data_IF_579543612878
#
_entry.id   IF_579543612878
#
_cell.length_a   1.000
_cell.length_b   1.000
_cell.length_c   1.000
_cell.angle_alpha   90.00
_cell.angle_beta   90.00
_cell.angle_gamma   90.00
#
_symmetry.space_group_name_H-M   'P 1'
#
loop_
_entity.id
_entity.type
_entity.pdbx_description
1 polymer ?
#
# COMPACT_ATOMS: atom_id res chain seq x y z
N UNK A 1 -22.74 6.36 -48.86
CA UNK A 1 -23.96 7.22 -48.29
C UNK A 1 -23.17 7.63 -46.86
N UNK A 2 -23.32 8.20 -46.32
CA UNK A 2 -22.91 8.38 -44.78
C UNK A 2 -24.17 9.05 -44.16
N UNK A 3 -24.78 8.30 -42.85
CA UNK A 3 -25.78 8.07 -42.25
C UNK A 3 -25.92 9.38 -41.14
N UNK A 4 -26.15 10.87 -42.02
CA UNK A 4 -26.23 12.10 -41.23
C UNK A 4 -27.36 11.73 -40.20
N UNK A 5 -26.90 12.24 -38.74
CA UNK A 5 -27.79 12.05 -37.61
C UNK A 5 -28.20 12.65 -37.59
N UNK A 6 -30.14 12.66 -37.73
CA UNK A 6 -31.78 13.80 -37.72
C UNK A 6 -31.75 13.96 -36.36
N UNK A 7 -31.13 13.29 -34.88
CA UNK A 7 -30.89 13.32 -33.96
C UNK A 7 -30.03 13.72 -32.63
N UNK A 8 -29.58 15.08 -32.93
CA UNK A 8 -28.36 15.16 -32.35
C UNK A 8 -28.38 15.32 -30.79
N UNK A 9 -29.63 15.33 -29.98
CA UNK A 9 -29.34 15.84 -28.39
C UNK A 9 -30.43 14.54 -27.96
N UNK A 10 -29.64 13.25 -28.22
CA UNK A 10 -30.20 11.57 -27.36
C UNK A 10 -29.03 11.20 -27.57
N UNK A 11 -28.42 11.16 -26.31
CA UNK A 11 -27.17 9.83 -26.15
C UNK A 11 -27.76 8.31 -26.30
N UNK A 12 -28.75 8.10 -26.05
CA UNK A 12 -29.06 6.37 -26.73
C UNK A 12 -29.35 6.38 -27.90
N UNK A 13 -29.72 7.17 -28.42
CA UNK A 13 -29.89 7.20 -30.32
C UNK A 13 -28.72 7.38 -31.35
N UNK A 14 -27.44 7.77 -30.41
CA UNK A 14 -26.26 7.48 -31.14
C UNK A 14 -25.25 6.41 -30.79
N UNK A 15 -25.63 5.54 -29.51
CA UNK A 15 -24.90 4.60 -29.30
C UNK A 15 -25.57 3.56 -30.24
N UNK A 16 -27.08 3.45 -30.56
CA UNK A 16 -27.66 2.91 -31.81
C UNK A 16 -27.44 2.82 -33.11
N UNK A 17 -26.89 4.21 -33.44
CA UNK A 17 -26.55 4.44 -34.62
C UNK A 17 -24.77 3.71 -34.68
N UNK A 18 -24.02 4.13 -34.10
CA UNK A 18 -22.83 3.63 -33.90
C UNK A 18 -22.85 1.58 -33.86
N UNK A 19 -23.76 1.23 -33.22
CA UNK A 19 -24.36 -0.11 -32.96
C UNK A 19 -24.41 -0.56 -34.90
N UNK A 20 -25.24 0.28 -35.31
CA UNK A 20 -25.71 0.00 -36.88
C UNK A 20 -24.52 -0.02 -37.98
N UNK A 21 -23.65 1.11 -37.41
CA UNK A 21 -22.96 1.09 -38.75
C UNK A 21 -21.48 0.32 -38.07
N UNK A 22 -21.20 -0.40 -37.06
CA UNK A 22 -20.44 -1.49 -36.67
C UNK A 22 -20.97 -2.67 -37.52
N UNK A 23 -22.30 -2.67 -37.01
CA UNK A 23 -23.01 -4.01 -37.99
C UNK A 23 -22.36 -4.29 -39.45
N UNK A 24 -22.72 -3.13 -40.06
CA UNK A 24 -22.84 -2.73 -41.47
C UNK A 24 -21.47 -3.13 -41.86
N UNK A 25 -20.57 -2.86 -40.97
CA UNK A 25 -18.74 -3.04 -41.19
C UNK A 25 -18.54 -4.19 -41.24
N UNK A 26 -18.97 -4.56 -40.28
CA UNK A 26 -19.03 -6.22 -39.81
C UNK A 26 -19.77 -7.29 -41.15
N UNK A 27 -20.77 -6.69 -41.49
CA UNK A 27 -21.27 -7.38 -43.00
C UNK A 27 -21.36 -7.35 -44.18
N UNK A 28 -20.24 -6.31 -44.52
CA UNK A 28 -19.66 -5.47 -45.75
C UNK A 28 -18.10 -5.92 -46.03
N UNK A 29 -17.22 -5.95 -45.00
CA UNK A 29 -16.01 -6.07 -45.12
C UNK A 29 -15.47 -7.47 -44.67
N UNK A 30 -15.29 -8.07 -46.00
CA UNK A 30 -14.15 -9.85 -45.15
C UNK A 30 -13.49 -9.69 -44.37
N UNK A 31 -12.61 -8.76 -43.67
CA UNK A 31 -11.54 -8.65 -42.57
C UNK A 31 -12.25 -8.23 -41.08
N UNK A 32 -13.37 -7.11 -41.49
CA UNK A 32 -13.94 -6.89 -40.25
C UNK A 32 -14.96 -8.20 -40.05
N UNK A 33 -15.40 -8.89 -40.97
CA UNK A 33 -16.08 -10.36 -40.55
C UNK A 33 -15.24 -11.43 -39.88
N UNK A 34 -14.40 -11.61 -40.32
CA UNK A 34 -13.16 -12.10 -39.44
C UNK A 34 -12.74 -11.87 -38.17
N UNK A 35 -12.65 -10.07 -37.95
CA UNK A 35 -12.45 -9.81 -36.86
C UNK A 35 -13.39 -9.97 -36.01
N UNK A 36 -14.82 -10.02 -35.91
CA UNK A 36 -15.61 -9.98 -35.67
C UNK A 36 -16.34 -11.45 -35.39
N UNK A 37 -15.81 -12.90 -36.19
CA UNK A 37 -15.34 -13.98 -36.01
C UNK A 37 -14.32 -14.01 -34.65
N UNK A 38 -13.08 -13.83 -34.58
CA UNK A 38 -12.06 -13.56 -34.05
C UNK A 38 -12.20 -13.12 -32.25
N UNK A 39 -12.96 -12.29 -32.53
CA UNK A 39 -12.97 -11.02 -31.59
C UNK A 39 -13.96 -10.88 -30.77
N UNK A 40 -15.01 -10.67 -31.69
CA UNK A 40 -16.75 -10.58 -31.02
C UNK A 40 -16.55 -8.91 -30.92
N UNK A 41 -16.17 -8.40 -31.97
CA UNK A 41 -16.02 -6.79 -32.37
C UNK A 41 -15.72 -6.30 -34.20
N UNK A 42 -16.20 -5.96 -35.07
CA UNK A 42 -15.62 -5.66 -36.11
C UNK A 42 -14.38 -4.88 -36.10
N UNK A 43 -13.96 -4.27 -35.18
CA UNK A 43 -13.11 -3.37 -35.15
C UNK A 43 -11.77 -3.78 -34.59
N UNK A 44 -11.71 -5.04 -34.22
CA UNK A 44 -10.89 -6.54 -34.11
C UNK A 44 -10.77 -6.54 -32.18
N UNK A 45 -9.15 -6.65 -31.87
CA UNK A 45 -9.06 -6.74 -30.62
C UNK A 45 -9.31 -5.75 -29.60
N UNK A 46 -9.82 -5.58 -29.29
CA UNK A 46 -10.28 -4.56 -27.58
C UNK A 46 -9.50 -4.46 -26.78
N UNK A 47 -8.12 -4.21 -26.62
CA UNK A 47 -6.99 -3.96 -25.99
C UNK A 47 -8.04 -3.26 -24.53
N UNK A 48 -8.22 -3.06 -23.65
CA UNK A 48 -8.45 -2.72 -22.22
C UNK A 48 -6.87 -2.20 -22.14
N UNK A 49 -6.49 -1.96 -23.05
CA UNK A 49 -5.04 -1.17 -22.58
C UNK A 49 -5.48 -0.25 -21.23
N UNK A 50 -5.30 -0.44 -20.03
CA UNK A 50 -5.32 0.39 -19.04
C UNK A 50 -3.85 0.66 -18.63
N UNK A 51 -3.34 1.62 -19.22
CA UNK A 51 -2.60 2.04 -19.14
C UNK A 51 -1.88 2.80 -17.68
N UNK A 52 -1.94 2.27 -16.64
CA UNK A 52 -1.82 2.12 -15.67
C UNK A 52 0.27 2.73 -15.79
N UNK A 53 0.51 3.51 -15.66
CA UNK A 53 2.41 4.20 -15.98
C UNK A 53 3.38 3.62 -14.84
N UNK A 54 2.79 1.94 -15.08
CA UNK A 54 3.70 1.48 -14.17
C UNK A 54 4.65 0.64 -15.42
N UNK A 55 6.18 0.88 -15.20
CA UNK A 55 7.07 0.62 -15.88
C UNK A 55 7.13 -0.70 -16.43
N UNK A 56 7.46 -0.94 -17.67
CA UNK A 56 7.32 -2.25 -18.44
C UNK A 56 7.97 -3.18 -17.60
N UNK A 57 8.90 -3.22 -17.48
CA UNK A 57 9.72 -4.22 -16.31
C UNK A 57 8.74 -4.82 -15.44
N UNK A 58 8.01 -4.51 -15.21
CA UNK A 58 7.35 -4.70 -13.71
C UNK A 58 6.09 -6.00 -14.47
N UNK A 59 5.37 -5.41 -16.09
CA UNK A 59 4.91 -5.82 -16.98
C UNK A 59 5.51 -7.43 -17.63
N UNK A 60 6.72 -7.21 -18.05
CA UNK A 60 7.55 -8.15 -18.82
C UNK A 60 7.10 -9.65 -18.28
N UNK A 61 6.53 -10.48 -19.68
CA UNK A 61 5.82 -11.79 -19.24
C UNK A 61 6.91 -12.49 -18.73
N UNK A 62 8.69 -12.44 -18.96
CA UNK A 62 9.45 -13.51 -19.20
C UNK A 62 9.50 -13.53 -17.28
N UNK A 63 9.36 -12.57 -16.98
CA UNK A 63 9.87 -12.30 -15.35
C UNK A 63 8.66 -11.99 -14.14
N UNK A 64 7.34 -11.44 -14.63
CA UNK A 64 5.94 -11.44 -14.44
C UNK A 64 5.66 -12.42 -12.95
N UNK A 65 6.44 -13.92 -13.08
CA UNK A 65 6.25 -14.98 -12.12
C UNK A 65 6.94 -14.36 -10.71
N UNK A 66 8.33 -14.18 -11.42
CA UNK A 66 9.19 -13.97 -10.29
C UNK A 66 9.09 -12.69 -9.67
N UNK A 67 8.50 -11.42 -10.26
CA UNK A 67 8.18 -10.45 -9.42
C UNK A 67 6.95 -10.17 -8.67
N UNK A 68 5.80 -11.56 -9.24
CA UNK A 68 4.60 -11.66 -8.24
C UNK A 68 4.66 -12.21 -7.11
N UNK A 69 6.13 -13.54 -6.99
CA UNK A 69 6.43 -14.45 -5.87
C UNK A 69 7.37 -13.21 -4.65
N UNK A 70 8.28 -12.15 -5.57
CA UNK A 70 8.76 -11.46 -4.62
C UNK A 70 7.68 -10.09 -3.85
N UNK A 71 6.80 -10.05 -4.48
CA UNK A 71 5.75 -9.01 -4.05
C UNK A 71 4.96 -9.76 -3.13
N UNK A 72 4.58 -11.14 -3.08
CA UNK A 72 3.75 -12.01 -1.92
C UNK A 72 4.91 -12.25 -0.78
N UNK A 73 6.07 -12.50 -1.17
CA UNK A 73 7.39 -12.66 0.33
C UNK A 73 7.29 -11.05 0.41
N UNK A 74 7.35 -10.15 0.26
CA UNK A 74 7.21 -8.37 0.81
C UNK A 74 6.17 -8.53 1.53
N UNK A 75 4.78 -8.68 1.04
CA UNK A 75 4.15 -8.32 1.44
C UNK A 75 3.57 -9.28 3.06
N UNK A 76 3.66 -10.31 2.89
CA UNK A 76 3.57 -11.59 3.94
C UNK A 76 4.67 -11.38 4.99
N UNK A 77 5.86 -10.75 4.48
CA UNK A 77 7.38 -11.09 5.18
C UNK A 77 7.39 -9.57 5.86
N UNK A 78 7.45 -8.80 4.69
CA UNK A 78 8.14 -7.48 5.55
C UNK A 78 6.99 -6.51 6.10
N UNK A 79 5.70 -6.49 5.55
CA UNK A 79 4.65 -5.59 6.24
C UNK A 79 4.26 -6.54 8.05
N UNK A 80 3.94 -7.75 7.84
CA UNK A 80 4.30 -8.20 9.33
C UNK A 80 5.08 -7.92 10.23
N UNK A 81 6.18 -8.05 9.42
CA UNK A 81 7.68 -7.56 10.55
C UNK A 81 7.90 -6.55 10.68
N UNK A 82 7.34 -5.41 9.93
CA UNK A 82 7.50 -3.89 10.53
C UNK A 82 6.02 -4.18 10.92
N UNK A 83 5.30 -4.49 11.57
CA UNK A 83 3.80 -4.29 12.08
C UNK A 83 4.33 -4.93 13.59
N UNK A 84 4.94 -5.92 13.56
CA UNK A 84 5.49 -6.80 14.93
C UNK A 84 6.33 -5.99 15.42
N UNK A 85 7.22 -5.18 14.55
CA UNK A 85 8.43 -4.42 15.28
C UNK A 85 8.11 -2.87 15.98
N UNK A 86 7.01 -2.47 15.14
CA UNK A 86 6.52 -1.33 15.56
C UNK A 86 5.56 -1.65 16.99
N UNK A 87 4.79 -2.53 16.77
CA UNK A 87 3.68 -3.08 18.16
C UNK A 87 4.52 -3.29 19.18
N UNK A 88 5.24 -4.33 19.00
CA UNK A 88 6.15 -4.78 20.28
C UNK A 88 6.88 -3.77 20.70
N UNK A 89 7.44 -2.39 20.29
CA UNK A 89 8.15 -1.15 21.01
C UNK A 89 6.95 -0.40 21.37
N UNK A 90 5.83 -0.18 20.50
CA UNK A 90 4.23 0.79 21.11
C UNK A 90 3.83 -0.17 22.37
N UNK A 91 3.81 -1.52 22.51
CA UNK A 91 2.81 -2.36 23.62
C UNK A 91 3.82 -1.99 24.55
N UNK A 92 4.85 -1.29 24.92
CA UNK A 92 5.44 -0.77 26.17
C UNK A 92 5.37 0.57 26.71
N UNK A 93 4.64 0.99 26.24
CA UNK A 93 4.35 2.69 26.53
C UNK A 93 2.35 2.46 26.81
N UNK A 94 1.92 3.17 27.62
CA UNK A 94 0.79 3.25 28.15
C UNK A 94 0.40 4.05 27.73
N UNK A 95 -1.57 4.78 27.63
CA UNK A 95 -2.05 5.78 27.34
C UNK A 95 -1.82 7.07 27.37
N UNK A 96 -0.91 7.28 28.46
CA UNK A 96 0.12 8.79 29.16
C UNK A 96 1.64 8.80 28.47
N UNK A 97 1.89 7.94 26.85
CA UNK A 97 3.06 7.97 26.71
C UNK A 97 4.44 7.90 27.66
N UNK A 98 3.62 6.78 28.69
CA UNK A 98 5.03 6.31 29.68
C UNK A 98 4.76 4.93 29.76
N UNK A 99 6.23 4.87 30.03
CA UNK A 99 6.56 2.64 29.65
C UNK A 99 6.05 2.69 31.39
N UNK A 100 5.59 1.00 31.09
CA UNK A 100 4.69 0.28 31.95
C UNK A 100 5.64 0.05 33.35
N UNK A 101 6.82 -0.17 33.21
CA UNK A 101 7.78 -0.35 33.71
C UNK A 101 8.19 0.74 35.01
N UNK A 102 8.31 2.21 34.02
CA UNK A 102 8.38 3.32 34.92
C UNK A 102 6.97 3.68 35.65
N UNK A 103 5.94 3.55 35.46
CA UNK A 103 5.14 4.12 36.28
C UNK A 103 4.73 2.62 36.86
N UNK A 104 5.07 1.36 37.47
CA UNK A 104 4.94 0.44 38.43
C UNK A 104 6.23 1.44 39.44
N UNK A 105 7.25 1.94 38.70
CA UNK A 105 8.14 1.98 39.47
C UNK A 105 8.12 3.52 40.32
N UNK A 106 7.15 4.16 39.56
CA UNK A 106 6.69 5.71 40.58
C UNK A 106 5.33 4.84 41.56
N UNK A 107 4.95 4.20 41.05
CA UNK A 107 3.45 3.88 42.05
C UNK A 107 4.06 2.99 43.35
N UNK A 108 5.50 2.34 43.31
CA UNK A 108 6.01 1.80 44.94
C UNK A 108 6.92 2.42 45.62
N UNK A 109 7.34 3.83 44.39
CA UNK A 109 8.55 4.92 45.27
C UNK A 109 7.63 6.30 45.64
N UNK A 110 6.54 6.31 45.28
CA UNK A 110 6.20 7.48 45.51
C UNK A 110 5.03 7.24 46.73
N UNK A 111 5.22 7.62 47.87
CA UNK A 111 3.92 7.45 48.91
C UNK A 111 4.12 8.98 49.80
N UNK A 112 2.95 8.38 50.34
CA UNK A 112 2.42 9.90 50.90
C UNK A 112 3.70 10.97 51.82
N UNK A 113 4.79 10.14 52.82
CA UNK A 113 5.57 10.52 53.22
C UNK A 113 7.27 10.57 52.40
N UNK A 114 6.68 10.87 51.37
CA UNK A 114 7.91 11.23 50.19
C UNK A 114 8.33 13.02 49.85
N UNK A 115 9.64 12.77 50.80
CA UNK A 115 10.40 14.50 50.59
C UNK A 115 10.60 14.88 49.30
N UNK A 116 10.27 16.01 49.03
CA UNK A 116 10.18 17.10 47.75
C UNK A 116 12.22 16.83 47.48
N UNK A 117 12.60 16.36 48.47
CA UNK A 117 14.32 16.39 48.46
C UNK A 117 14.27 15.22 47.13
N UNK A 118 13.89 14.20 47.70
CA UNK A 118 14.23 12.87 46.80
C UNK A 118 13.36 12.59 45.37
N UNK A 119 12.54 13.63 44.80
CA UNK A 119 12.05 14.02 44.00
C UNK A 119 13.50 13.82 42.76
N UNK A 120 14.16 14.14 43.03
CA UNK A 120 14.94 14.35 41.36
C UNK A 120 15.68 12.77 41.35
N UNK A 121 15.82 12.02 42.47
CA UNK A 121 16.20 10.50 42.53
C UNK A 121 15.32 9.44 41.64
N UNK A 122 14.13 9.80 42.37
CA UNK A 122 12.80 8.93 41.71
C UNK A 122 12.76 9.02 40.51
N UNK A 123 12.88 10.61 39.68
CA UNK A 123 12.71 10.67 38.35
C UNK A 123 14.04 10.03 37.59
N UNK A 124 15.52 9.97 38.29
CA UNK A 124 16.94 9.03 38.03
C UNK A 124 16.34 8.16 37.68
N UNK A 125 15.31 7.57 38.69
CA UNK A 125 15.22 5.80 38.25
C UNK A 125 14.02 5.59 37.72
N UNK A 126 13.57 5.78 36.74
CA UNK A 126 12.49 6.12 35.70
C UNK A 126 13.20 4.77 34.86
N UNK A 127 12.46 3.89 34.31
CA UNK A 127 12.91 2.99 33.36
C UNK A 127 13.38 3.58 32.26
N UNK A 128 12.92 4.64 31.44
CA UNK A 128 13.08 4.61 30.42
C UNK A 128 14.39 5.11 30.03
N UNK A 129 15.08 5.76 31.58
CA UNK A 129 16.50 6.32 31.42
C UNK A 129 17.78 5.25 31.54
N UNK A 130 17.53 3.79 31.48
CA UNK A 130 18.06 2.83 31.72
C UNK A 130 18.80 2.61 30.38
N UNK A 131 18.14 2.64 29.49
CA UNK A 131 18.65 2.73 27.72
C UNK A 131 19.74 2.91 27.66
N UNK A 132 19.73 4.78 27.80
CA UNK A 132 20.57 6.23 27.92
C UNK A 132 21.73 5.94 28.59
N UNK A 133 21.19 5.35 29.76
CA UNK A 133 22.80 4.91 31.12
C UNK A 133 23.01 3.60 30.59
N UNK A 134 22.96 3.10 29.91
CA UNK A 134 23.73 1.57 29.79
C UNK A 134 24.83 2.19 28.88
N UNK A 135 26.05 1.41 29.32
CA UNK A 135 27.71 1.77 28.98
C UNK A 135 27.49 1.56 27.06
N UNK A 136 28.28 2.80 26.80
CA UNK A 136 28.58 2.05 25.52
C UNK A 136 29.10 1.00 24.77
N UNK A 137 28.65 0.25 24.13
CA UNK A 137 29.24 -1.16 23.77
C UNK A 137 30.48 -0.67 23.14
N UNK A 138 31.60 -1.73 22.92
CA UNK A 138 33.08 -1.50 22.07
C UNK A 138 33.03 -1.09 21.09
N UNK A 139 32.41 -1.56 20.13
CA UNK A 139 31.50 -1.04 19.04
C UNK A 139 31.32 0.78 18.88
N UNK A 140 30.64 0.70 19.28
CA UNK A 140 30.56 2.29 19.34
C UNK A 140 31.38 3.49 20.30
N UNK A 141 32.55 2.95 21.02
CA UNK A 141 33.20 3.62 21.35
C UNK A 141 34.28 4.09 20.64
N UNK A 142 34.23 2.91 19.33
CA UNK A 142 35.87 2.94 18.15
C UNK A 142 35.62 3.95 17.15
N UNK A 143 34.01 4.28 17.07
CA UNK A 143 33.47 5.13 16.07
C UNK A 143 33.01 6.89 16.50
N UNK A 144 33.99 7.09 17.61
CA UNK A 144 34.20 8.15 18.43
C UNK A 144 35.45 8.91 18.15
#
# INVERSE_FOLDING_TARGET
>A
EALTDKNPNNPAAEAKFMMVAKAYEALTDETAKENYEKYGNPDGKQSLEVSIGLPAFLLETQNQNMVLIFYLIVMVGLVPFCVWTYYSSSSKFGEKDVMYDTYSWFHHTLGENTLMKSLPEFLAGAAEFRKRNSPKSSKEKEQI
#
